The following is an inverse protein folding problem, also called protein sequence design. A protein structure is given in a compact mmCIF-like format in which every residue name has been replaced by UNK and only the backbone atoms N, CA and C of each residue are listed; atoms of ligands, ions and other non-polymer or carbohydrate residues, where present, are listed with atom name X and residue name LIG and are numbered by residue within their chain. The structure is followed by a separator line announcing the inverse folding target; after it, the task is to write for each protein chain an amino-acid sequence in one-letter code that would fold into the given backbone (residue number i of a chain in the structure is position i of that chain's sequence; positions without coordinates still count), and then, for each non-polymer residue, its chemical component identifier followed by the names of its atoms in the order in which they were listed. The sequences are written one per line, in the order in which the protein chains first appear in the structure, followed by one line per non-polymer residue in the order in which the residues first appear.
data_IF_128043895017
#
_entry.id   IF_128043895017
#
_cell.length_a   1.000
_cell.length_b   1.000
_cell.length_c   1.000
_cell.angle_alpha   90.00
_cell.angle_beta   90.00
_cell.angle_gamma   90.00
#
_symmetry.space_group_name_H-M   'P 1'
#
loop_
_entity.id
_entity.type
_entity.pdbx_description
1 polymer ?
#
# COMPACT_ATOMS: atom_id res chain seq x y z
N UNK A 1 1.33 -1.35 31.55
CA UNK A 1 0.14 -0.72 32.94
C UNK A 1 -1.18 -1.20 31.96
N UNK A 2 -1.87 -1.72 32.57
CA UNK A 2 -3.40 -2.24 32.33
C UNK A 2 -4.26 -0.93 31.64
N UNK A 3 -5.00 -1.33 30.50
CA UNK A 3 -5.85 -0.10 30.14
C UNK A 3 -6.87 -0.01 31.48
N UNK A 4 -7.70 0.76 31.61
CA UNK A 4 -8.77 1.41 32.79
C UNK A 4 -9.74 0.80 31.72
N UNK A 5 -11.16 0.44 32.40
CA UNK A 5 -12.42 0.13 31.32
C UNK A 5 -13.11 1.07 30.61
N UNK A 6 -12.86 2.79 31.22
CA UNK A 6 -13.39 3.51 30.02
C UNK A 6 -12.51 3.51 29.00
N UNK A 7 -11.06 3.74 28.77
CA UNK A 7 -9.80 3.63 28.01
C UNK A 7 -9.99 2.50 27.25
N UNK A 8 -10.64 1.74 27.40
CA UNK A 8 -10.29 0.60 26.83
C UNK A 8 -12.05 0.82 25.55
N UNK A 9 -12.83 1.63 25.91
CA UNK A 9 -14.10 1.78 24.92
C UNK A 9 -13.57 2.77 24.54
N UNK A 10 -12.62 3.85 24.75
CA UNK A 10 -12.39 4.96 24.21
C UNK A 10 -11.62 4.27 22.97
N UNK A 11 -10.44 3.54 22.82
CA UNK A 11 -9.72 3.06 22.16
C UNK A 11 -10.44 1.70 21.02
N UNK A 12 -11.59 1.38 21.45
CA UNK A 12 -12.74 0.90 20.63
C UNK A 12 -13.64 1.44 19.90
N UNK A 13 -13.81 2.96 20.18
CA UNK A 13 -14.30 4.12 19.26
C UNK A 13 -13.48 4.50 18.18
N UNK A 14 -12.20 4.76 18.92
CA UNK A 14 -11.49 5.06 17.73
C UNK A 14 -10.64 3.71 16.93
N UNK A 15 -10.49 3.07 17.30
CA UNK A 15 -10.83 2.13 15.89
C UNK A 15 -11.82 2.03 15.22
N UNK A 16 -12.75 2.21 15.57
CA UNK A 16 -14.02 1.70 14.66
C UNK A 16 -13.99 3.15 14.03
N UNK A 17 -13.92 4.42 14.35
CA UNK A 17 -13.64 5.48 13.64
C UNK A 17 -12.47 5.32 12.26
N UNK A 18 -11.25 4.92 12.70
CA UNK A 18 -10.19 4.42 11.98
C UNK A 18 -10.83 3.72 10.96
N UNK A 19 -11.49 2.53 11.03
CA UNK A 19 -12.03 1.43 10.46
C UNK A 19 -12.99 1.93 9.36
N UNK A 20 -13.86 2.81 9.35
CA UNK A 20 -14.86 3.01 8.73
C UNK A 20 -14.02 4.81 8.04
N UNK A 21 -12.94 4.87 8.33
CA UNK A 21 -12.56 6.18 7.02
C UNK A 21 -11.60 5.74 6.26
N UNK A 22 -11.11 4.38 6.77
CA UNK A 22 -9.85 3.71 5.83
C UNK A 22 -10.24 2.76 5.01
N UNK A 23 -9.75 2.85 3.51
CA UNK A 23 -10.29 1.84 2.47
C UNK A 23 -9.52 0.38 2.83
N UNK A 24 -8.76 0.53 3.26
CA UNK A 24 -7.67 -0.77 3.20
C UNK A 24 -6.82 -0.43 5.08
N UNK A 25 -6.78 -1.47 5.47
CA UNK A 25 -6.12 -1.66 6.59
C UNK A 25 -5.50 -2.83 6.80
N UNK A 26 -3.46 -2.49 6.43
CA UNK A 26 -2.80 -3.73 6.54
C UNK A 26 -2.69 -3.96 7.96
N UNK A 27 -2.19 -5.62 8.17
CA UNK A 27 -2.19 -6.36 9.28
C UNK A 27 -0.10 -6.18 9.06
N UNK A 28 0.37 -5.64 10.13
CA UNK A 28 1.84 -6.62 9.88
C UNK A 28 2.45 -6.98 11.54
N UNK A 29 3.17 -8.22 11.41
CA UNK A 29 3.98 -8.41 12.51
C UNK A 29 5.14 -7.56 12.54
N UNK A 30 5.39 -7.09 14.04
CA UNK A 30 6.36 -6.42 14.41
C UNK A 30 7.21 -6.85 15.12
N UNK A 31 7.74 -7.66 15.49
CA UNK A 31 8.28 -8.58 16.60
C UNK A 31 10.02 -8.33 16.56
N UNK A 32 10.29 -7.94 17.59
CA UNK A 32 11.73 -7.99 17.14
C UNK A 32 12.10 -6.52 16.96
N UNK A 33 11.47 -5.57 16.50
CA UNK A 33 11.53 -4.46 16.23
C UNK A 33 12.12 -3.35 17.11
N UNK A 34 13.73 -2.14 17.04
CA UNK A 34 13.57 -1.19 17.64
C UNK A 34 12.98 -0.16 17.71
N UNK A 35 13.15 0.27 18.93
CA UNK A 35 12.04 1.67 19.23
C UNK A 35 12.29 2.61 18.17
N UNK A 36 13.62 3.12 17.73
CA UNK A 36 14.34 3.98 16.94
C UNK A 36 13.48 3.44 15.43
N UNK A 37 13.44 2.18 15.27
CA UNK A 37 12.90 1.31 13.74
C UNK A 37 11.44 2.05 13.96
N UNK A 38 10.66 1.61 14.54
CA UNK A 38 8.84 2.21 15.03
C UNK A 38 9.05 3.26 14.68
N UNK A 39 9.70 4.61 15.38
CA UNK A 39 9.97 6.06 15.34
C UNK A 39 9.95 5.90 14.02
N UNK A 40 10.95 5.48 13.20
CA UNK A 40 11.43 5.61 11.54
C UNK A 40 9.83 5.71 11.00
N UNK A 41 9.47 4.52 11.25
CA UNK A 41 8.13 4.01 10.32
C UNK A 41 7.57 5.09 10.70
N UNK A 42 6.90 4.93 11.82
CA UNK A 42 5.69 6.30 12.15
C UNK A 42 5.92 7.54 11.44
N UNK A 43 7.10 8.06 11.38
CA UNK A 43 7.57 9.14 10.52
C UNK A 43 7.26 9.03 9.10
N UNK A 44 7.83 8.48 8.48
CA UNK A 44 7.85 8.43 7.27
C UNK A 44 6.04 7.83 6.94
N UNK A 45 5.13 7.22 7.73
CA UNK A 45 4.07 6.89 7.74
C UNK A 45 3.25 8.16 7.55
N UNK A 46 3.69 9.22 8.73
CA UNK A 46 2.88 10.69 8.62
C UNK A 46 2.87 11.62 7.12
N UNK A 47 4.06 11.39 6.97
CA UNK A 47 4.42 11.89 5.31
C UNK A 47 3.05 11.21 4.60
N UNK A 48 3.20 10.34 4.81
CA UNK A 48 2.41 9.58 3.15
C UNK A 48 0.76 9.48 3.56
N UNK A 49 0.45 10.21 4.92
CA UNK A 49 -1.02 10.48 5.57
C UNK A 49 -1.33 9.05 5.76
N UNK A 50 -0.41 8.24 6.54
CA UNK A 50 -0.90 6.94 7.45
C UNK A 50 -0.93 6.65 8.47
N UNK A 51 -1.63 6.14 9.16
CA UNK A 51 -1.87 6.22 10.62
C UNK A 51 -1.18 5.00 10.60
N UNK A 52 -0.42 4.52 12.05
CA UNK A 52 -0.24 3.11 12.73
C UNK A 52 -0.31 3.00 14.35
N UNK A 53 -1.44 2.28 14.45
CA UNK A 53 -1.99 2.06 15.86
C UNK A 53 -1.33 0.60 15.87
N UNK A 54 -0.72 0.44 16.99
CA UNK A 54 -0.67 -0.79 17.85
C UNK A 54 -1.25 -1.16 19.16
N UNK A 55 -1.90 -1.76 18.69
CA UNK A 55 -3.36 -2.02 19.65
C UNK A 55 -3.20 -3.76 20.32
N UNK A 56 -4.22 -4.10 21.07
CA UNK A 56 -4.26 -4.85 21.55
C UNK A 56 -4.94 -5.79 20.36
N UNK A 57 -5.26 -7.29 20.07
CA UNK A 57 -6.27 -8.14 19.19
C UNK A 57 -7.31 -8.47 19.69
N UNK A 58 -7.70 -8.31 20.82
CA UNK A 58 -9.10 -8.45 21.06
C UNK A 58 -10.15 -7.26 21.51
N UNK A 59 -9.27 -6.05 21.25
CA UNK A 59 -9.69 -4.77 20.80
C UNK A 59 -10.43 -4.18 19.69
N UNK A 60 -9.86 -5.05 19.12
CA UNK A 60 -9.92 -4.61 17.28
C UNK A 60 -10.54 -6.00 16.59
N UNK A 61 -10.73 -6.94 17.66
CA UNK A 61 -11.90 -8.00 17.24
C UNK A 61 -13.16 -7.58 17.69
N UNK A 62 -13.15 -6.86 19.16
CA UNK A 62 -14.48 -5.97 19.25
C UNK A 62 -14.81 -4.88 18.26
N UNK A 63 -14.02 -4.01 17.98
CA UNK A 63 -14.23 -2.71 17.05
C UNK A 63 -14.68 -3.29 15.92
N UNK A 64 -14.10 -4.80 14.87
CA UNK A 64 -14.69 -5.41 13.75
C UNK A 64 -15.92 -6.03 14.01
N UNK A 65 -15.99 -6.73 15.45
CA UNK A 65 -18.11 -6.99 15.63
C UNK A 65 -18.86 -6.11 15.74
N UNK A 66 -18.30 -4.65 16.50
CA UNK A 66 -19.44 -3.80 16.21
C UNK A 66 -19.64 -3.32 15.06
N UNK A 67 -18.54 -2.90 13.77
CA UNK A 67 -19.00 -2.85 13.18
C UNK A 67 -19.58 -3.55 11.63
N UNK A 68 -21.03 -2.73 11.38
CA UNK A 68 -21.75 -3.89 10.44
C UNK A 68 -21.19 -4.32 9.60
N UNK A 69 -20.64 -3.57 8.84
CA UNK A 69 -19.52 -4.30 7.00
C UNK A 69 -18.53 -5.03 7.94
N UNK A 70 -17.88 -5.07 9.09
CA UNK A 70 -16.95 -6.06 8.88
C UNK A 70 -16.87 -7.04 10.31
N UNK A 71 -18.27 -7.74 10.53
CA UNK A 71 -18.78 -8.46 10.79
C UNK A 71 -18.13 -10.14 10.53
N UNK A 72 -17.93 -10.14 9.16
CA UNK A 72 -17.95 -11.35 8.25
C UNK A 72 -16.46 -11.51 8.42
N UNK A 73 -15.31 -10.56 8.88
CA UNK A 73 -14.02 -10.77 8.75
C UNK A 73 -13.79 -11.93 9.57
N UNK A 74 -12.63 -13.07 8.81
CA UNK A 74 -11.85 -13.74 9.70
C UNK A 74 -11.03 -13.48 10.49
N UNK A 75 -11.06 -13.42 11.80
CA UNK A 75 -10.14 -12.87 12.63
C UNK A 75 -8.80 -13.89 13.11
N UNK A 76 -9.52 -15.07 12.34
CA UNK A 76 -8.31 -16.24 13.16
C UNK A 76 -7.09 -15.90 12.89
N UNK A 77 -6.51 -15.11 12.36
CA UNK A 77 -5.39 -15.01 11.67
C UNK A 77 -4.48 -13.35 12.63
N UNK A 78 -5.35 -12.86 13.01
CA UNK A 78 -4.75 -11.72 14.35
C UNK A 78 -4.26 -12.60 15.43
N UNK A 79 -3.73 -13.26 15.53
CA UNK A 79 -2.50 -13.71 16.42
C UNK A 79 -1.06 -12.70 16.73
N UNK A 80 -0.43 -13.11 17.83
CA UNK A 80 0.49 -12.29 17.69
C UNK A 80 0.58 -10.87 17.99
N UNK A 81 2.24 -10.15 18.35
CA UNK A 81 2.06 -9.10 18.41
C UNK A 81 1.90 -8.30 17.08
N UNK A 82 0.83 -7.78 16.73
CA UNK A 82 0.60 -7.17 15.38
C UNK A 82 0.62 -5.29 15.54
N UNK A 83 0.80 -4.74 14.28
CA UNK A 83 0.28 -3.48 14.36
C UNK A 83 -0.67 -3.26 13.04
N UNK A 84 -1.17 -2.42 13.20
CA UNK A 84 -2.29 -1.99 12.03
C UNK A 84 -2.12 -0.60 11.58
N UNK A 85 -1.94 -0.59 9.93
CA UNK A 85 -1.87 0.57 9.29
C UNK A 85 -3.03 1.28 8.57
N UNK A 86 -4.05 2.13 8.83
CA UNK A 86 -4.91 2.98 8.66
C UNK A 86 -4.22 3.77 7.31
N UNK A 87 -4.47 3.79 6.15
CA UNK A 87 -4.93 4.88 5.07
C UNK A 87 -5.88 5.08 4.65
N UNK A 88 -6.81 6.66 4.61
CA UNK A 88 -7.81 7.05 4.31
C UNK A 88 -8.13 7.11 3.16
N UNK A 89 -7.24 7.87 2.70
CA UNK A 89 -6.84 8.20 0.75
C UNK A 89 -6.51 6.80 -0.02
N UNK A 90 -5.45 6.44 0.11
CA UNK A 90 -4.97 5.57 -0.92
C UNK A 90 -4.66 3.85 -0.29
N UNK A 91 -5.43 2.79 -1.13
CA UNK A 91 -5.45 1.73 -0.46
C UNK A 91 -3.90 1.13 -0.29
N UNK A 92 -3.22 1.39 -1.52
CA UNK A 92 -1.95 1.07 -1.70
C UNK A 92 -0.60 1.78 -1.20
N UNK A 93 -1.04 3.38 -0.48
CA UNK A 93 0.10 3.63 0.31
C UNK A 93 0.30 3.05 1.34
N UNK A 94 -0.03 2.80 2.32
CA UNK A 94 -0.14 1.86 3.31
C UNK A 94 0.96 0.87 3.17
N UNK A 95 0.74 0.10 2.34
CA UNK A 95 1.22 -1.45 2.15
C UNK A 95 2.54 -1.32 1.53
N UNK A 96 2.51 -0.32 0.46
CA UNK A 96 3.87 0.25 -0.34
C UNK A 96 4.90 1.00 1.18
N UNK A 97 4.85 1.78 2.27
CA UNK A 97 5.45 2.37 3.08
C UNK A 97 5.51 1.34 3.90
N UNK A 98 4.59 0.01 4.25
CA UNK A 98 5.71 -0.74 4.87
C UNK A 98 6.44 -2.18 3.95
N UNK A 99 6.40 -1.72 2.99
CA UNK A 99 6.94 -3.08 2.22
C UNK A 99 8.71 -2.07 2.22
N UNK A 100 8.74 -0.72 1.37
CA UNK A 100 9.19 -0.14 1.45
C UNK A 100 10.74 0.15 2.85
N UNK A 101 9.50 0.04 4.24
CA UNK A 101 10.47 -0.53 5.17
C UNK A 101 11.26 -1.73 5.76
N UNK A 102 10.35 -2.72 5.26
CA UNK A 102 10.21 -3.95 5.46
C UNK A 102 11.84 -4.25 4.69
N UNK A 103 12.36 -3.64 3.79
CA UNK A 103 13.10 -3.99 2.45
C UNK A 103 14.82 -3.13 4.11
N UNK A 104 14.35 -2.61 4.65
CA UNK A 104 15.25 -1.98 5.74
C UNK A 104 15.32 -2.49 6.73
N UNK A 105 14.30 -3.08 7.01
CA UNK A 105 14.03 -3.96 8.81
C UNK A 105 13.38 -4.96 8.52
N UNK A 106 14.37 -6.55 8.44
CA UNK A 106 13.54 -7.75 7.78
C UNK A 106 12.54 -8.43 8.97
N UNK A 107 12.40 -7.45 9.99
CA UNK A 107 11.46 -7.80 11.18
C UNK A 107 9.90 -7.83 11.18
N UNK A 108 9.14 -7.21 9.64
CA UNK A 108 8.42 -6.50 9.47
C UNK A 108 7.91 -8.04 8.64
N UNK A 109 6.66 -8.79 8.93
CA UNK A 109 6.15 -9.57 8.69
C UNK A 109 4.67 -9.05 8.69
N UNK A 110 4.70 -9.32 6.57
CA UNK A 110 2.93 -9.02 6.46
C UNK A 110 1.96 -10.39 6.76
N UNK A 111 0.65 -9.98 7.14
CA UNK A 111 -0.10 -10.98 7.95
C UNK A 111 -1.19 -10.91 6.82
N UNK A 112 -1.74 -10.22 6.39
CA UNK A 112 -2.91 -9.88 5.25
C UNK A 112 -3.28 -8.28 5.48
N UNK A 113 -4.80 -8.15 5.11
CA UNK A 113 -4.86 -6.77 5.07
C UNK A 113 -6.72 -7.10 4.98
N UNK A 114 -7.30 -6.02 5.85
CA UNK A 114 -8.59 -6.08 5.69
C UNK A 114 -9.33 -5.04 4.84
N UNK A 115 -10.17 -5.13 4.29
CA UNK A 115 -10.31 -4.28 3.41
C UNK A 115 -11.61 -3.69 4.01
N UNK A 116 -12.67 -2.37 3.27
CA UNK A 116 -13.42 -1.95 3.88
C UNK A 116 -14.60 -2.32 3.67
N UNK A 117 -14.99 -3.64 3.07
CA UNK A 117 -16.21 -4.40 2.59
C UNK A 117 -16.00 -5.91 3.31
N UNK A 118 -14.86 -6.07 4.40
CA UNK A 118 -14.68 -6.80 5.44
C UNK A 118 -13.82 -7.86 4.54
N UNK A 119 -13.23 -8.33 4.26
CA UNK A 119 -12.93 -9.20 3.35
C UNK A 119 -11.88 -8.98 3.94
N UNK A 120 -11.04 -10.65 4.38
CA UNK A 120 -9.84 -10.88 4.55
C UNK A 120 -8.40 -11.04 3.80
N UNK A 121 -7.96 -9.90 3.00
CA UNK A 121 -6.42 -10.48 2.17
C UNK A 121 -5.18 -11.32 2.08
N UNK A 122 -4.73 -11.87 1.96
CA UNK A 122 -3.81 -12.69 2.61
C UNK A 122 -2.69 -11.79 2.53
N UNK A 123 -1.37 -12.50 3.20
CA UNK A 123 0.06 -11.97 3.01
C UNK A 123 0.46 -11.97 1.55
N UNK A 124 0.12 -12.96 0.42
CA UNK A 124 0.98 -12.66 -0.47
C UNK A 124 -0.01 -11.55 -1.38
N UNK A 125 -1.52 -11.81 -1.43
CA UNK A 125 -2.07 -10.56 -2.19
C UNK A 125 -1.65 -9.29 -1.38
N UNK A 126 -1.20 -8.54 0.01
CA UNK A 126 -1.00 -7.84 0.23
C UNK A 126 0.71 -7.18 -0.36
N UNK A 127 1.43 -8.62 -0.52
CA UNK A 127 2.62 -8.10 -0.83
C UNK A 127 2.82 -7.52 -2.69
N UNK A 128 1.27 -8.28 -3.23
CA UNK A 128 1.18 -7.84 -4.34
C UNK A 128 0.61 -6.18 -4.37
N UNK A 129 -0.04 -6.59 -4.28
CA UNK A 129 -0.24 -4.86 -3.87
C UNK A 129 0.43 -3.61 -3.32
N UNK A 130 1.00 -3.80 -2.41
CA UNK A 130 2.58 -3.34 -2.25
C UNK A 130 3.69 -2.88 -3.31
N UNK A 131 3.38 -4.02 -4.03
CA UNK A 131 4.47 -3.44 -5.17
C UNK A 131 4.07 -2.90 -6.55
N UNK A 132 2.88 -2.62 -6.38
CA UNK A 132 1.73 -1.82 -7.42
C UNK A 132 2.50 -0.27 -7.34
N UNK A 133 3.11 0.34 -8.60
CA UNK A 133 2.68 1.89 -8.41
C UNK A 133 1.91 2.99 -7.39
N UNK A 134 1.99 3.93 -7.77
CA UNK A 134 1.30 4.82 -7.37
C UNK A 134 0.24 5.10 -8.19
N UNK A 135 -0.90 6.01 -7.87
CA UNK A 135 -1.99 5.93 -8.39
C UNK A 135 -2.17 7.22 -9.66
N UNK A 136 -1.06 7.53 -9.38
CA UNK A 136 -0.80 8.68 -10.93
C UNK A 136 0.14 7.79 -11.78
N UNK A 137 1.01 7.21 -11.24
CA UNK A 137 2.25 6.34 -11.89
C UNK A 137 1.58 5.01 -12.54
N UNK A 138 0.18 4.91 -12.35
CA UNK A 138 -0.50 4.01 -12.96
C UNK A 138 -1.50 4.43 -14.20
N UNK A 139 -1.36 5.64 -14.15
CA UNK A 139 -2.12 6.25 -15.20
C UNK A 139 -1.64 6.66 -16.09
N UNK A 140 0.04 7.13 -15.81
CA UNK A 140 0.69 7.92 -16.68
C UNK A 140 1.32 6.66 -17.34
N UNK A 141 1.36 5.30 -17.04
CA UNK A 141 1.25 3.99 -17.39
C UNK A 141 0.81 3.85 -18.65
N UNK A 142 -0.28 3.52 -18.26
CA UNK A 142 -1.88 3.26 -19.35
C UNK A 142 -1.37 4.15 -20.51
N UNK A 143 -1.24 5.83 -20.35
CA UNK A 143 -1.06 6.50 -21.05
C UNK A 143 -0.28 6.31 -21.84
N UNK A 144 0.79 6.21 -21.76
CA UNK A 144 2.11 5.75 -22.31
C UNK A 144 2.19 4.64 -23.48
N UNK A 145 1.26 3.66 -22.77
CA UNK A 145 0.89 2.39 -23.51
C UNK A 145 0.24 2.49 -24.64
N UNK A 146 -1.27 3.33 -24.49
CA UNK A 146 -1.53 4.10 -25.51
C UNK A 146 -0.71 4.82 -26.37
N UNK A 147 0.04 5.43 -25.78
CA UNK A 147 0.64 6.64 -26.81
C UNK A 147 1.98 5.88 -28.08
N UNK A 148 1.83 4.36 -27.33
CA UNK A 148 3.50 3.74 -27.92
C UNK A 148 3.62 3.16 -29.31
N UNK A 149 2.14 2.88 -30.01
CA UNK A 149 1.94 2.69 -31.38
C UNK A 149 1.87 3.62 -32.15
N UNK A 150 1.51 5.28 -31.43
CA UNK A 150 1.67 6.09 -32.52
C UNK A 150 3.29 6.92 -32.33
N UNK A 151 3.80 6.70 -31.45
CA UNK A 151 5.48 6.95 -31.31
C UNK A 151 5.97 6.18 -32.20
N UNK A 152 5.59 4.26 -31.96
CA UNK A 152 6.54 3.45 -32.92
C UNK A 152 6.36 4.53 -34.40
N UNK A 153 4.82 4.35 -34.69
CA UNK A 153 4.67 4.86 -36.76
C UNK A 153 5.17 6.20 -36.63
N UNK A 154 5.42 6.92 -35.81
CA UNK A 154 6.63 8.22 -36.02
C UNK A 154 7.93 8.23 -36.09
N UNK A 155 7.99 7.57 -35.36
CA UNK A 155 9.47 7.08 -35.42
C UNK A 155 10.42 6.21 -36.57
N UNK A 156 9.50 4.94 -36.60
CA UNK A 156 9.57 4.65 -38.28
C UNK A 156 9.06 5.60 -39.51
N UNK A 157 8.71 6.40 -39.70
CA UNK A 157 8.54 7.34 -40.73
C UNK A 157 9.69 8.39 -40.34
N UNK A 158 10.04 8.61 -39.26
CA UNK A 158 11.51 9.78 -39.32
C UNK A 158 12.45 9.22 -39.61
N UNK A 159 12.63 7.82 -39.03
CA UNK A 159 13.99 7.31 -39.57
C UNK A 159 14.03 6.38 -41.01
N UNK A 160 13.04 6.07 -41.67
CA UNK A 160 12.81 6.16 -43.40
C UNK A 160 13.14 7.67 -44.03
N UNK A 161 12.56 8.56 -43.69
CA UNK A 161 12.85 9.92 -44.14
C UNK A 161 14.33 10.21 -43.96
N UNK A 162 14.79 10.07 -42.76
CA UNK A 162 16.77 10.12 -42.92
C UNK A 162 17.09 8.94 -43.66
N UNK A 163 16.80 7.98 -43.59
CA UNK A 163 17.43 6.67 -44.78
C UNK A 163 17.45 7.41 -46.21
N UNK A 164 16.18 7.84 -46.32
CA UNK A 164 16.62 8.30 -47.63
C UNK A 164 16.78 9.78 -48.47
N UNK A 165 16.94 10.85 -47.47
CA UNK A 165 17.58 11.80 -47.07
C UNK A 165 19.58 11.32 -47.26
N UNK A 166 19.61 10.66 -45.94
CA UNK A 166 20.93 10.07 -46.37
C UNK A 166 21.91 9.17 -47.69
N UNK A 167 20.81 8.51 -47.95
CA UNK A 167 21.25 7.68 -49.52
C UNK A 167 21.10 8.76 -50.75
N UNK A 168 20.17 9.70 -50.58
CA UNK A 168 19.81 10.66 -51.99
C UNK A 168 21.66 11.56 -51.69
N UNK A 169 21.84 12.12 -50.47
CA UNK A 169 22.63 12.56 -50.45
C UNK A 169 24.22 11.77 -50.71
N UNK A 170 24.16 10.56 -49.93
CA UNK A 170 25.17 9.90 -51.00
C UNK A 170 25.40 9.35 -52.33
N UNK A 171 24.12 9.73 -52.61
CA UNK A 171 24.31 9.44 -54.60
C UNK A 171 24.30 10.43 -55.71
N UNK A 172 24.68 11.95 -54.32
CA UNK A 172 24.51 13.24 -55.12
C UNK A 172 26.54 13.72 -54.94
N UNK A 173 27.02 12.77 -53.85
CA UNK A 173 28.17 13.06 -53.89
C UNK A 173 29.09 12.02 -54.63
N UNK A 174 28.86 11.49 -55.80
CA UNK A 174 29.37 10.58 -56.32
C UNK A 174 29.20 10.84 -57.88
#
# INVERSE_FOLDING_TARGET
MALTKAKKVEVVAELEALFAGSKLTVVAKYQGMTVKSIQGLRAVARENGTVIKVVKNRLVRKALQNSDTLKSTDTSSLRDMLMYVFNPNEETVGAQTLLAYSKKDTNIQFIGAITADGQFMGADDVKALASLPSKPQLIAGIINILGSPVRGVMGSLNGNLHGLLDAVAAKATN
#
